data_IF_246588856338
#
_entry.id   IF_246588856338
#
_cell.length_a   1.000
_cell.length_b   1.000
_cell.length_c   1.000
_cell.angle_alpha   90.00
_cell.angle_beta   90.00
_cell.angle_gamma   90.00
#
_symmetry.space_group_name_H-M   'P 1'
#
loop_
_entity.id
_entity.type
_entity.pdbx_description
1 polymer ?
#
# COMPACT_ATOMS: atom_id res chain seq x y z
N UNK A 1 -33.95 -2.25 -13.28
CA UNK A 1 -33.20 -1.76 -11.81
C UNK A 1 -33.72 -2.69 -10.98
N UNK A 2 -32.72 -3.68 -10.37
CA UNK A 2 -33.86 -4.47 -9.38
C UNK A 2 -33.52 -4.02 -7.71
N UNK A 3 -34.36 -4.73 -7.20
CA UNK A 3 -34.70 -4.33 -5.63
C UNK A 3 -33.52 -3.91 -5.07
N UNK A 4 -32.08 -4.80 -4.97
CA UNK A 4 -31.23 -4.57 -4.44
C UNK A 4 -30.34 -3.05 -4.59
N UNK A 5 -31.28 -2.51 -5.79
CA UNK A 5 -30.45 -0.67 -6.14
C UNK A 5 -31.41 -0.04 -4.65
N UNK A 6 -32.66 -0.75 -4.07
CA UNK A 6 -32.98 -0.21 -2.71
C UNK A 6 -32.71 0.05 -1.48
N UNK A 7 -31.54 -0.69 -1.27
CA UNK A 7 -31.04 -1.30 -0.25
C UNK A 7 -29.02 -0.37 -0.34
N UNK A 8 -28.97 0.62 -1.03
CA UNK A 8 -28.00 1.69 -0.79
C UNK A 8 -29.14 2.54 0.01
N UNK A 9 -28.53 3.16 1.11
CA UNK A 9 -28.56 4.52 1.09
C UNK A 9 -28.94 5.07 2.77
N UNK A 10 -28.15 4.39 3.74
CA UNK A 10 -27.71 5.26 5.45
C UNK A 10 -26.18 4.75 5.79
N UNK A 11 -25.64 4.38 5.42
CA UNK A 11 -24.12 3.83 5.82
C UNK A 11 -23.06 4.11 5.03
N UNK A 12 -23.23 3.74 3.72
CA UNK A 12 -22.28 4.12 2.76
C UNK A 12 -21.56 5.57 2.92
N UNK A 13 -22.05 6.53 3.06
CA UNK A 13 -21.69 7.77 3.08
C UNK A 13 -20.93 8.08 4.46
N UNK A 14 -20.61 7.52 5.21
CA UNK A 14 -19.75 7.22 6.55
C UNK A 14 -18.72 6.56 6.22
N UNK A 15 -18.33 5.49 5.47
CA UNK A 15 -17.45 5.00 4.77
C UNK A 15 -16.87 4.66 3.39
N UNK A 16 -15.70 4.46 3.51
CA UNK A 16 -14.91 4.68 1.99
C UNK A 16 -14.20 3.08 2.16
N UNK A 17 -14.62 2.39 0.96
CA UNK A 17 -13.92 1.51 1.06
C UNK A 17 -12.63 1.38 0.39
N UNK A 18 -11.72 0.15 0.32
CA UNK A 18 -10.29 -0.16 0.42
C UNK A 18 -9.97 0.26 -1.16
N UNK A 19 -11.07 0.11 -1.81
CA UNK A 19 -10.94 -0.02 -3.46
C UNK A 19 -10.93 1.57 -3.47
N UNK A 20 -11.85 2.13 -3.15
CA UNK A 20 -12.31 3.82 -3.43
C UNK A 20 -10.62 4.85 -3.09
N UNK A 21 -10.22 4.32 -1.37
CA UNK A 21 -9.42 4.77 -0.87
C UNK A 21 -8.06 4.51 -1.91
N UNK A 22 -7.82 3.16 -2.55
CA UNK A 22 -6.57 2.88 -3.20
C UNK A 22 -6.40 3.64 -4.41
N UNK A 23 -7.61 3.78 -4.86
CA UNK A 23 -7.81 4.32 -6.52
C UNK A 23 -8.12 5.81 -6.09
N UNK A 24 -8.15 6.53 -5.44
CA UNK A 24 -8.42 7.85 -5.12
C UNK A 24 -6.97 8.57 -4.73
N UNK A 25 -6.56 8.06 -4.11
CA UNK A 25 -4.60 8.49 -4.29
C UNK A 25 -3.89 7.96 -5.10
N UNK A 26 -4.00 6.66 -5.95
CA UNK A 26 -3.38 6.97 -6.93
C UNK A 26 -3.65 7.25 -8.04
N UNK A 27 -4.81 8.50 -8.21
CA UNK A 27 -5.44 9.12 -9.01
C UNK A 27 -4.30 10.74 -8.53
N UNK A 28 -4.58 10.99 -7.41
CA UNK A 28 -4.07 12.18 -6.98
C UNK A 28 -2.79 12.61 -6.80
N UNK A 29 -1.95 11.46 -6.43
CA UNK A 29 -0.65 11.23 -6.31
C UNK A 29 0.28 10.88 -7.58
N UNK A 30 -0.56 10.59 -8.67
CA UNK A 30 0.05 9.82 -10.39
C UNK A 30 0.72 8.76 -10.33
N UNK A 31 0.41 7.86 -8.80
CA UNK A 31 1.16 6.89 -8.42
C UNK A 31 0.22 5.47 -8.69
N UNK A 32 0.99 4.11 -8.91
CA UNK A 32 0.62 3.07 -8.91
C UNK A 32 -0.30 2.41 -8.31
N UNK A 33 -1.23 1.40 -8.53
CA UNK A 33 -1.82 0.49 -7.18
C UNK A 33 -0.87 -0.16 -6.08
N UNK A 34 0.27 -0.66 -6.41
CA UNK A 34 1.51 -1.28 -5.77
C UNK A 34 2.02 0.12 -4.95
N UNK A 35 2.22 1.41 -5.55
CA UNK A 35 2.89 2.46 -4.96
C UNK A 35 1.90 2.85 -3.22
N UNK A 36 0.87 2.81 -3.76
CA UNK A 36 -0.27 3.40 -2.60
C UNK A 36 -0.34 2.24 -1.60
N UNK A 37 -0.44 1.12 -1.69
CA UNK A 37 -0.79 -0.18 -1.28
C UNK A 37 0.67 0.08 0.01
N UNK A 38 1.55 -0.08 -0.76
CA UNK A 38 2.96 -0.22 0.02
C UNK A 38 3.24 0.98 1.16
N UNK A 39 3.09 2.11 0.48
CA UNK A 39 2.78 3.75 1.34
C UNK A 39 1.93 3.76 2.50
N UNK A 40 0.53 2.99 2.07
CA UNK A 40 -0.37 2.30 3.69
C UNK A 40 -0.23 1.88 4.45
N UNK A 41 0.71 0.75 4.19
CA UNK A 41 1.45 -0.13 4.97
C UNK A 41 2.64 0.24 5.81
N UNK A 42 3.34 1.01 5.27
CA UNK A 42 4.51 2.19 5.76
C UNK A 42 4.16 2.96 6.50
N UNK A 43 2.95 3.67 6.71
CA UNK A 43 2.17 4.29 7.35
C UNK A 43 1.60 3.83 8.44
N UNK A 44 1.83 2.68 8.88
CA UNK A 44 0.68 1.56 9.46
C UNK A 44 -0.98 2.19 9.45
N UNK A 45 -1.37 2.25 8.69
CA UNK A 45 -2.52 2.73 8.45
C UNK A 45 -3.66 1.90 8.85
N UNK A 46 -2.89 0.36 8.71
CA UNK A 46 -4.25 -0.92 8.72
C UNK A 46 -4.12 -0.29 10.68
N UNK A 47 -3.12 -0.11 11.22
CA UNK A 47 -3.14 0.10 12.84
C UNK A 47 -4.17 1.66 13.26
N UNK A 48 -3.98 2.65 12.42
CA UNK A 48 -4.45 3.77 12.88
C UNK A 48 -6.17 4.17 12.04
N UNK A 49 -6.78 3.22 11.57
CA UNK A 49 -7.60 3.15 10.79
C UNK A 49 -8.83 1.71 11.26
N UNK A 50 -9.85 1.66 11.84
CA UNK A 50 -10.26 0.41 12.40
C UNK A 50 -11.25 -0.12 10.96
N UNK A 51 -10.71 -1.39 10.72
CA UNK A 51 -11.44 -2.15 9.29
C UNK A 51 -12.60 -2.46 10.00
N UNK A 52 -13.19 -2.19 8.53
CA UNK A 52 -14.58 -2.82 8.57
C UNK A 52 -15.15 -3.66 7.53
N UNK A 53 -15.89 -4.70 7.38
CA UNK A 53 -16.29 -5.65 6.36
C UNK A 53 -17.87 -5.38 6.45
N UNK A 54 -18.72 -5.71 5.21
CA UNK A 54 -19.72 -6.00 5.14
C UNK A 54 -20.49 -7.34 5.37
N UNK A 55 -21.07 -7.24 6.68
CA UNK A 55 -21.80 -8.36 7.21
C UNK A 55 -22.86 -8.93 6.18
N UNK A 56 -23.36 -10.08 6.26
CA UNK A 56 -24.49 -10.83 6.11
C UNK A 56 -25.89 -10.27 5.53
N UNK A 57 -25.64 -9.27 6.87
CA UNK A 57 -26.83 -8.53 7.30
C UNK A 57 -27.36 -7.30 6.34
N UNK A 58 -26.19 -6.83 5.48
CA UNK A 58 -25.36 -5.88 4.84
C UNK A 58 -25.11 -4.87 5.42
N UNK A 59 -25.26 -4.84 7.00
CA UNK A 59 -24.33 -3.75 7.40
C UNK A 59 -22.94 -4.02 7.43
N UNK A 60 -22.10 -2.61 7.30
CA UNK A 60 -20.62 -2.22 8.10
C UNK A 60 -20.91 -2.54 9.23
N UNK A 61 -19.60 -3.56 9.63
CA UNK A 61 -19.70 -3.81 11.42
C UNK A 61 -18.13 -3.61 11.29
N UNK A 62 -17.68 -3.55 12.28
CA UNK A 62 -16.18 -2.70 12.77
C UNK A 62 -15.34 -4.56 12.80
N UNK A 63 -14.25 -4.72 12.26
CA UNK A 63 -13.73 -6.30 12.47
C UNK A 63 -12.66 -5.91 12.48
N UNK A 64 -11.81 -5.24 13.01
CA UNK A 64 -10.39 -4.43 13.63
C UNK A 64 -10.32 -3.02 14.70
N UNK A 65 -9.42 -3.11 15.42
CA UNK A 65 -9.77 -1.81 15.75
C UNK A 65 -7.98 -2.02 16.52
N UNK A 66 -7.99 -0.45 17.13
CA UNK A 66 -6.69 -0.19 18.09
C UNK A 66 -7.11 -0.75 19.57
N UNK A 67 -6.10 -1.12 20.49
CA UNK A 67 -5.57 -1.57 21.95
C UNK A 67 -4.48 -1.11 22.30
N UNK A 68 -4.98 -1.15 23.25
CA UNK A 68 -3.55 -0.39 24.42
C UNK A 68 -3.18 -1.79 25.10
N UNK A 69 -2.39 -2.31 24.63
CA UNK A 69 -1.88 -3.52 25.80
C UNK A 69 -0.14 -3.62 26.44
N UNK A 70 0.28 -3.54 27.30
CA UNK A 70 1.21 -3.54 27.45
C UNK A 70 2.18 -2.51 27.61
N UNK A 71 1.51 -1.41 27.36
CA UNK A 71 2.84 -0.05 26.92
C UNK A 71 2.59 0.29 25.28
N UNK A 72 1.97 -0.61 24.50
CA UNK A 72 2.17 -0.22 23.15
C UNK A 72 1.21 -0.56 22.29
N UNK A 73 0.86 0.21 21.15
CA UNK A 73 -0.77 0.28 20.56
C UNK A 73 -0.47 -1.22 19.79
N UNK A 74 -1.53 -1.96 19.88
CA UNK A 74 -1.51 -3.52 18.66
C UNK A 74 -2.69 -3.54 18.59
N UNK A 75 -3.17 -4.14 16.99
CA UNK A 75 -4.03 -3.82 16.62
C UNK A 75 -5.23 -5.00 17.17
N UNK A 76 -6.52 -5.44 17.07
CA UNK A 76 -7.38 -6.69 17.59
C UNK A 76 -8.25 -6.49 16.35
N UNK A 77 -8.31 -8.11 16.64
CA UNK A 77 -9.66 -8.41 15.28
C UNK A 77 -9.18 -9.31 14.12
N UNK A 78 -9.98 -8.88 12.87
CA UNK A 78 -10.02 -9.31 11.52
C UNK A 78 -9.63 -8.29 10.56
N UNK A 79 -8.31 -7.75 10.32
CA UNK A 79 -7.62 -6.81 9.46
C UNK A 79 -7.42 -6.71 7.83
N UNK A 80 -8.74 -7.31 7.53
CA UNK A 80 -8.53 -7.35 6.19
C UNK A 80 -8.39 -6.00 5.13
N UNK A 81 -7.90 -5.13 5.87
CA UNK A 81 -7.61 -3.97 4.96
C UNK A 81 -5.85 -3.93 5.12
N UNK A 82 -5.05 -4.76 6.28
CA UNK A 82 -3.89 -5.20 6.16
C UNK A 82 -4.21 -6.10 5.45
N UNK A 83 -4.69 -7.16 5.33
CA UNK A 83 -4.40 -8.62 4.57
C UNK A 83 -4.07 -8.40 2.87
N UNK A 84 -5.33 -7.11 2.77
CA UNK A 84 -5.41 -7.22 1.14
C UNK A 84 -4.41 -6.25 1.02
N UNK A 85 -4.06 -5.04 1.52
CA UNK A 85 -2.80 -4.24 1.29
C UNK A 85 -1.14 -5.24 1.10
N UNK A 86 -1.06 -5.72 1.68
CA UNK A 86 0.30 -6.57 1.99
C UNK A 86 -0.07 -7.68 0.80
N UNK A 87 -1.42 -8.51 0.52
CA UNK A 87 -1.66 -9.29 -0.61
C UNK A 87 -1.27 -8.15 -1.83
N UNK A 88 -1.54 -7.05 -2.01
CA UNK A 88 -1.09 -6.31 -3.46
C UNK A 88 0.13 -5.72 -3.55
N UNK A 89 0.72 -5.08 -1.92
CA UNK A 89 2.25 -5.02 -2.31
C UNK A 89 2.79 -6.56 -2.39
N UNK A 90 2.79 -7.86 -2.37
CA UNK A 90 3.59 -9.08 -2.55
C UNK A 90 3.52 -9.43 -3.86
N UNK A 91 2.33 -9.36 -4.50
CA UNK A 91 1.52 -9.70 -5.19
C UNK A 91 1.68 -8.93 -7.00
N UNK A 92 1.03 -7.51 -7.27
CA UNK A 92 1.38 -6.91 -8.12
C UNK A 92 2.83 -6.37 -8.21
N UNK A 93 3.66 -6.66 -7.90
CA UNK A 93 5.28 -6.34 -7.99
C UNK A 93 4.90 -6.30 -9.51
N UNK A 94 5.35 -4.96 -10.03
CA UNK A 94 5.68 -5.01 -11.95
C UNK A 94 4.83 -4.68 -12.74
N UNK A 95 3.55 -4.74 -12.15
CA UNK A 95 2.36 -3.75 -12.65
C UNK A 95 2.45 -2.19 -12.96
N UNK A 96 3.39 -1.91 -13.97
CA UNK A 96 4.35 -0.44 -13.39
C UNK A 96 3.07 0.67 -14.40
N UNK A 97 1.86 0.10 -14.64
CA UNK A 97 1.13 1.29 -15.02
C UNK A 97 -1.30 1.19 -14.97
N UNK A 98 -0.72 -0.16 -13.62
CA UNK A 98 -2.06 -0.04 -12.86
C UNK A 98 -2.31 1.27 -11.93
N UNK A 99 -3.48 1.69 -12.71
CA UNK A 99 -4.30 3.25 -11.33
C UNK A 99 -5.36 2.64 -10.73
N UNK A 100 -6.24 1.68 -11.20
CA UNK A 100 -7.20 1.18 -10.99
C UNK A 100 -7.53 -0.31 -10.31
N UNK A 101 -8.10 -0.89 -9.53
CA UNK A 101 -8.08 -1.69 -9.05
C UNK A 101 -9.40 -2.81 -9.83
N UNK A 102 -9.21 -3.17 -11.09
CA UNK A 102 -10.02 -3.80 -11.94
C UNK A 102 -10.79 -4.74 -11.76
N UNK A 103 -12.20 -5.24 -12.34
CA UNK A 103 -13.26 -6.41 -11.87
C UNK A 103 -12.51 -7.51 -12.24
N UNK A 104 -10.88 -7.77 -12.62
CA UNK A 104 -10.72 -9.44 -12.91
C UNK A 104 -9.49 -9.15 -11.71
N UNK A 105 -9.00 -8.18 -10.66
CA UNK A 105 -8.24 -8.33 -10.16
C UNK A 105 -8.88 -9.65 -8.96
N UNK A 106 -7.47 -10.19 -8.55
CA UNK A 106 -8.14 -11.75 -7.18
C UNK A 106 -8.48 -10.71 -6.22
N UNK A 107 -7.64 -9.38 -5.74
CA UNK A 107 -8.06 -9.03 -4.60
C UNK A 107 -9.11 -7.75 -4.55
N UNK A 108 -9.94 -7.86 -6.00
CA UNK A 108 -11.45 -6.52 -6.38
C UNK A 108 -12.17 -6.94 -5.25
N UNK A 109 -12.71 -8.04 -4.90
CA UNK A 109 -14.03 -8.30 -3.89
C UNK A 109 -13.51 -8.15 -2.92
N UNK A 110 -12.32 -8.53 -2.27
CA UNK A 110 -11.61 -8.07 -1.17
C UNK A 110 -11.93 -6.63 -0.65
N UNK A 111 -11.01 -5.54 -1.61
CA UNK A 111 -10.86 -4.59 -1.72
C UNK A 111 -12.50 -4.01 -1.38
N UNK A 112 -13.55 -4.30 -2.07
CA UNK A 112 -14.93 -3.28 -2.13
C UNK A 112 -15.83 -3.76 -0.93
N UNK A 113 -15.46 -5.08 -0.14
CA UNK A 113 -16.06 -5.44 0.80
C UNK A 113 -15.48 -5.21 2.37
N UNK A 114 -14.08 -4.33 1.67
CA UNK A 114 -13.05 -4.07 3.16
C UNK A 114 -13.66 -2.24 3.03
N UNK A 115 -13.58 -1.99 4.25
CA UNK A 115 -13.95 -0.36 4.54
C UNK A 115 -13.19 0.29 5.77
N UNK A 116 -13.01 1.65 5.80
CA UNK A 116 -12.63 2.82 6.58
C UNK A 116 -13.21 3.66 7.11
N UNK A 117 -13.89 3.76 8.07
CA UNK A 117 -14.51 5.02 8.40
C UNK A 117 -13.81 6.16 7.61
N UNK A 118 -14.57 7.04 6.97
CA UNK A 118 -14.87 8.34 5.78
C UNK A 118 -13.63 9.36 6.31
N UNK A 119 -14.24 9.77 7.78
CA UNK A 119 -14.02 10.78 8.23
C UNK A 119 -12.35 10.46 8.97
N UNK A 120 -12.37 9.49 9.41
CA UNK A 120 -10.67 8.77 10.14
C UNK A 120 -9.72 8.81 9.36
N UNK A 121 -10.36 8.07 7.99
CA UNK A 121 -9.17 8.70 7.04
C UNK A 121 -8.97 10.02 5.91
N UNK A 122 -9.62 10.97 6.42
CA UNK A 122 -9.33 12.02 5.56
C UNK A 122 -8.96 12.80 6.69
N UNK A 123 -8.95 12.91 7.90
CA UNK A 123 -8.63 13.39 9.04
C UNK A 123 -7.02 13.37 9.69
N UNK A 124 -6.47 11.65 8.88
CA UNK A 124 -5.22 11.08 9.01
C UNK A 124 -4.35 12.16 8.39
N UNK A 125 -3.00 11.77 9.32
CA UNK A 125 -1.82 13.45 8.87
C UNK A 125 -1.62 13.05 7.57
N UNK A 126 -1.16 11.25 7.57
CA UNK A 126 -0.48 11.28 6.06
C UNK A 126 -1.22 10.94 4.98
N UNK A 127 -2.27 10.78 5.16
CA UNK A 127 -3.56 10.70 4.08
C UNK A 127 -3.47 12.54 3.70
N UNK A 128 -3.62 13.27 4.88
CA UNK A 128 -4.11 14.69 4.44
C UNK A 128 -2.60 15.13 3.72
N UNK A 129 -1.35 15.12 4.15
CA UNK A 129 -0.32 15.33 3.41
C UNK A 129 -0.34 14.26 1.82
N UNK A 130 -0.85 13.32 1.95
CA UNK A 130 -0.40 12.63 0.27
C UNK A 130 -1.27 13.32 -0.84
N UNK A 131 -3.03 13.69 -0.06
CA UNK A 131 -3.61 14.20 -0.72
C UNK A 131 -3.54 15.66 -0.55
N UNK A 132 -1.81 16.68 -0.52
CA UNK A 132 -2.22 18.12 -0.09
C UNK A 132 -2.97 18.45 0.64
N UNK A 133 -3.62 18.21 1.38
CA UNK A 133 -5.07 19.08 2.00
C UNK A 133 -4.70 19.60 2.77
N UNK A 134 -4.25 21.17 2.57
CA UNK A 134 -4.34 22.65 3.27
C UNK A 134 -5.50 22.19 4.82
N UNK A 135 -4.75 22.43 5.58
CA UNK A 135 -6.21 22.27 7.11
C UNK A 135 -6.87 23.05 7.00
N UNK A 136 -8.31 22.36 5.91
CA UNK A 136 -9.34 22.76 6.02
C UNK A 136 -10.85 21.61 6.13
N UNK A 137 -11.07 21.80 7.30
CA UNK A 137 -12.30 20.96 7.43
C UNK A 137 -12.57 20.29 6.30
N UNK A 138 -12.98 19.28 6.30
CA UNK A 138 -13.13 18.46 5.52
C UNK A 138 -14.95 18.04 5.50
N UNK A 139 -15.67 18.95 4.50
CA UNK A 139 -16.50 18.76 4.15
C UNK A 139 -16.88 17.90 2.48
N UNK A 140 -17.46 16.96 2.82
CA UNK A 140 -17.81 15.59 1.86
C UNK A 140 -17.74 16.14 0.92
N UNK A 141 -16.83 16.04 -0.38
CA UNK A 141 -16.96 16.22 -1.87
C UNK A 141 -18.63 15.71 -2.01
N UNK A 142 -19.72 16.22 -2.26
CA UNK A 142 -20.69 15.80 -3.19
C UNK A 142 -20.60 16.44 -4.52
N UNK A 143 -20.59 15.67 -5.55
CA UNK A 143 -20.87 16.15 -6.47
C UNK A 143 -22.41 16.83 -6.66
N UNK A 144 -22.02 18.03 -6.73
CA UNK A 144 -22.96 19.17 -6.58
C UNK A 144 -24.57 19.25 -6.18
N UNK A 145 -24.82 19.28 -5.48
CA UNK A 145 -26.14 20.78 -5.54
C UNK A 145 -26.14 21.14 -3.76
N UNK A 146 -25.80 22.29 -3.67
CA UNK A 146 -26.99 23.98 -2.59
C UNK A 146 -27.59 22.73 -1.30
N UNK A 147 -27.24 23.27 -0.35
CA UNK A 147 -27.82 24.29 0.67
C UNK A 147 -27.38 24.13 2.71
N UNK A 148 -26.93 25.08 2.62
CA UNK A 148 -26.51 25.24 4.28
C UNK A 148 -27.63 24.90 5.22
N UNK A 149 -26.84 24.50 6.61
CA UNK A 149 -26.52 25.30 8.10
C UNK A 149 -25.98 24.28 9.15
N UNK A 150 -25.35 25.50 9.54
CA UNK A 150 -24.48 25.47 10.71
C UNK A 150 -24.93 24.59 11.95
N UNK A 151 -24.26 24.24 13.06
CA UNK A 151 -24.60 24.81 14.45
C UNK A 151 -23.44 23.80 15.20
N UNK A 152 -22.70 24.73 16.08
CA UNK A 152 -21.35 24.77 16.90
C UNK A 152 -21.74 23.79 18.33
N UNK A 153 -20.49 23.86 18.85
CA UNK A 153 -20.58 23.71 20.56
C UNK A 153 -21.27 22.21 21.25
N UNK A 154 -21.13 21.80 22.08
CA UNK A 154 -20.90 21.50 23.41
C UNK A 154 -20.13 20.38 24.06
N UNK A 155 -19.06 21.25 25.14
CA UNK A 155 -18.04 20.69 26.28
C UNK A 155 -17.47 19.48 26.64
N UNK A 156 -15.92 20.09 27.06
CA UNK A 156 -15.31 19.69 27.58
C UNK A 156 -16.01 19.23 28.95
N UNK A 157 -15.47 18.20 29.45
CA UNK A 157 -15.08 18.38 31.10
C UNK A 157 -14.55 16.43 31.21
N UNK A 158 -13.48 16.55 31.76
CA UNK A 158 -13.23 15.53 32.98
C UNK A 158 -11.96 14.87 33.00
N UNK A 159 -11.25 15.65 34.31
CA UNK A 159 -9.97 15.05 34.50
C UNK A 159 -9.79 14.04 35.99
N UNK A 160 -8.89 12.94 35.53
CA UNK A 160 -7.94 12.63 36.64
C UNK A 160 -8.83 11.67 37.94
N UNK A 161 -8.17 10.76 39.02
CA UNK A 161 -6.31 10.36 38.77
C UNK A 161 -6.39 9.14 38.81
N UNK A 162 -4.82 8.97 38.66
CA UNK A 162 -4.02 7.30 39.48
C UNK A 162 -4.08 7.79 40.65
N UNK A 163 -4.12 5.80 40.96
CA UNK A 163 -3.54 5.06 42.04
C UNK A 163 -2.50 3.74 41.76
N UNK A 164 -1.73 3.81 42.66
CA UNK A 164 -0.76 2.58 42.34
C UNK A 164 -1.38 1.74 43.86
N UNK A 165 -1.23 0.34 43.55
CA UNK A 165 -1.48 -0.63 44.74
C UNK A 165 -0.33 -0.85 45.78
N UNK A 166 -0.54 -0.74 46.73
CA UNK A 166 0.50 -0.67 48.55
C UNK A 166 0.82 -2.09 48.76
N UNK A 167 1.86 -2.15 48.66
CA UNK A 167 2.55 -3.90 49.12
C UNK A 167 2.84 -3.67 50.66
N UNK A 168 1.91 -4.30 51.35
CA UNK A 168 2.25 -4.64 52.93
C UNK A 168 1.80 -5.72 53.41
N UNK A 169 1.48 -6.81 52.50
CA UNK A 169 1.21 -8.11 53.17
C UNK A 169 1.99 -9.24 53.35
N UNK A 170 3.14 -8.78 53.21
CA UNK A 170 4.29 -10.07 53.50
C UNK A 170 5.08 -9.56 54.86
N UNK A 171 4.57 -8.62 55.37
CA UNK A 171 5.35 -8.40 56.63
C UNK A 171 5.00 -8.71 58.23
N UNK A 172 3.46 -9.04 57.84
CA UNK A 172 2.59 -9.48 58.79
C UNK A 172 3.04 -11.00 59.40
N UNK A 173 3.03 -11.15 57.71
CA UNK A 173 3.73 -13.20 58.39
C UNK A 173 4.67 -13.63 58.78
N UNK A 174 5.83 -12.78 58.72
CA UNK A 174 6.74 -12.50 59.20
C UNK A 174 6.98 -12.57 60.70
N UNK A 175 6.29 -12.25 61.00
CA UNK A 175 6.59 -11.60 63.17
C UNK A 175 5.27 -12.81 63.55
N UNK A 176 4.80 -13.00 63.13
CA UNK A 176 3.73 -14.49 63.46
C UNK A 176 4.71 -16.13 63.92
N UNK A 177 5.72 -16.25 62.67
CA UNK A 177 6.06 -16.96 62.92
C UNK A 177 7.18 -17.59 63.94
N UNK A 178 7.90 -15.91 64.54
CA UNK A 178 8.78 -15.81 65.43
C UNK A 178 8.45 -15.81 66.76
N UNK A 179 7.29 -15.65 66.62
CA UNK A 179 6.46 -15.54 68.28
C UNK A 179 6.27 -17.01 69.32
N UNK A 180 5.75 -18.19 68.15
CA UNK A 180 5.71 -19.77 68.74
C UNK A 180 7.28 -20.37 69.59
N UNK A 181 7.96 -19.95 68.76
CA UNK A 181 9.37 -19.87 69.15
C UNK A 181 9.78 -19.58 70.56
N UNK A 182 8.94 -18.80 71.58
CA UNK A 182 8.98 -18.91 72.44
C UNK A 182 8.17 -18.98 74.08
N UNK A 183 7.46 -19.54 73.19
CA UNK A 183 6.44 -20.27 74.44
C UNK A 183 6.18 -21.40 74.82
N UNK A 184 7.53 -22.33 74.66
CA UNK A 184 7.31 -23.67 75.00
C UNK A 184 8.60 -23.70 75.88
N UNK A 185 8.74 -22.85 76.74
CA UNK A 185 10.15 -23.27 77.92
C UNK A 185 9.48 -22.86 79.19
N UNK A 186 8.78 -22.69 79.47
CA UNK A 186 7.34 -22.86 80.76
C UNK A 186 6.32 -23.66 81.08
N UNK A 187 6.93 -24.61 81.70
CA UNK A 187 5.99 -25.70 82.97
C UNK A 187 7.15 -26.81 83.50
N UNK A 188 7.61 -26.43 84.79
CA UNK A 188 8.34 -27.24 86.02
C UNK A 188 8.06 -26.44 86.59
N UNK A 189 7.55 -26.11 87.68
CA UNK A 189 7.36 -25.89 88.92
C UNK A 189 6.28 -27.13 89.78
N UNK A 190 6.97 -28.01 90.60
CA UNK A 190 6.48 -29.11 90.91
C UNK A 190 5.51 -28.07 92.42
N UNK A 191 4.49 -28.37 92.22
CA UNK A 191 4.09 -28.23 94.04
C UNK A 191 3.95 -29.76 94.43
N UNK A 192 4.32 -30.07 95.83
CA UNK A 192 4.06 -31.06 96.61
C UNK A 192 2.84 -30.55 97.68
N UNK A 193 2.08 -31.34 97.69
CA UNK A 193 0.93 -31.19 98.47
C UNK A 193 0.50 -32.64 99.07
N UNK A 194 0.95 -33.05 100.23
CA UNK A 194 0.91 -34.13 101.10
C UNK A 194 -0.63 -33.99 101.54
N UNK A 195 -1.37 -34.55 101.54
CA UNK A 195 -1.93 -35.81 103.06
C UNK A 195 -3.17 -36.38 102.22
N UNK A 196 -4.35 -37.40 103.12
CA UNK A 196 -4.11 -38.47 103.02
C UNK A 196 -5.26 -39.49 102.35
N UNK A 197 -5.51 -40.76 101.85
CA UNK A 197 -6.39 -41.99 101.76
C UNK A 197 -7.83 -41.63 101.84
N UNK A 198 -8.48 -41.82 100.19
CA UNK A 198 -9.79 -41.86 100.76
C UNK A 198 -9.93 -42.89 99.29
N UNK A 199 -10.53 -44.21 99.62
CA UNK A 199 -11.29 -45.18 98.47
C UNK A 199 -10.88 -45.73 97.02
N UNK A 200 -10.79 -47.01 97.03
CA UNK A 200 -10.04 -48.04 96.16
C UNK A 200 -11.25 -48.25 94.91
N UNK A 201 -11.68 -47.28 94.21
CA UNK A 201 -12.22 -47.92 92.85
C UNK A 201 -12.38 -46.64 91.30
N UNK A 202 -11.69 -45.09 92.00
CA UNK A 202 -11.56 -44.34 91.39
C UNK A 202 -10.04 -43.92 90.41
N UNK A 203 -9.25 -44.72 91.34
CA UNK A 203 -7.36 -44.76 90.59
C UNK A 203 -7.42 -45.50 89.76
N UNK A 204 -8.13 -46.45 89.19
CA UNK A 204 -7.70 -47.32 87.82
C UNK A 204 -8.02 -47.29 86.84
N UNK A 205 -9.07 -46.08 86.82
CA UNK A 205 -10.09 -45.68 85.50
C UNK A 205 -8.89 -44.37 85.07
N UNK A 206 -8.71 -43.37 86.31
CA UNK A 206 -7.84 -42.16 86.21
C UNK A 206 -6.36 -42.80 85.28
N UNK A 207 -6.11 -44.05 85.84
CA UNK A 207 -4.96 -44.86 85.33
C UNK A 207 -4.78 -45.15 83.54
N UNK A 208 -5.95 -45.87 83.14
CA UNK A 208 -6.10 -45.88 82.16
C UNK A 208 -6.40 -45.11 81.28
N UNK A 209 -6.91 -43.71 81.82
CA UNK A 209 -7.49 -43.15 80.92
C UNK A 209 -5.40 -42.29 80.34
N UNK A 210 -5.23 -42.20 81.58
CA UNK A 210 -3.49 -41.39 81.70
C UNK A 210 -2.75 -42.22 80.49
N UNK A 211 -2.83 -43.89 80.08
CA UNK A 211 -2.06 -44.65 79.16
C UNK A 211 -2.73 -43.94 78.17
N UNK A 212 -3.89 -44.45 78.30
CA UNK A 212 -4.49 -43.86 76.80
C UNK A 212 -3.82 -42.65 76.15
N UNK A 213 -4.13 -41.40 77.07
CA UNK A 213 -3.47 -40.30 76.35
C UNK A 213 -2.12 -40.17 76.59
N UNK A 214 -1.34 -41.17 77.33
CA UNK A 214 0.09 -41.49 76.71
C UNK A 214 0.16 -41.32 75.85
N UNK A 215 -0.10 -42.55 75.10
CA UNK A 215 -0.14 -43.49 74.10
C UNK A 215 -0.51 -42.73 72.95
N UNK A 216 -1.65 -41.44 73.14
CA UNK A 216 -2.08 -40.26 72.18
C UNK A 216 -0.97 -39.50 71.84
N UNK A 217 -0.17 -38.80 73.02
CA UNK A 217 0.79 -38.17 73.22
C UNK A 217 2.34 -38.67 72.25
N UNK A 218 2.74 -40.00 72.44
CA UNK A 218 3.39 -40.70 71.75
C UNK A 218 3.43 -40.57 70.25
N UNK A 219 1.95 -41.23 70.07
CA UNK A 219 1.58 -40.84 68.56
C UNK A 219 1.59 -39.47 67.68
N UNK A 220 0.84 -38.24 68.55
CA UNK A 220 0.84 -37.08 68.16
C UNK A 220 2.57 -36.82 67.97
N UNK A 221 3.09 -36.99 68.64
CA UNK A 221 4.95 -36.51 68.82
C UNK A 221 4.98 -37.26 67.37
N UNK A 222 4.94 -38.59 67.39
CA UNK A 222 5.37 -39.23 65.57
C UNK A 222 4.89 -38.37 64.79
N UNK A 223 4.04 -37.96 64.37
CA UNK A 223 3.08 -37.46 63.97
C UNK A 223 3.81 -36.09 63.36
N UNK A 224 4.25 -35.36 64.40
CA UNK A 224 4.72 -33.76 63.99
C UNK A 224 5.94 -34.20 63.71
N UNK A 225 7.02 -35.02 63.94
CA UNK A 225 8.18 -35.72 63.80
C UNK A 225 8.20 -36.03 62.24
N UNK A 226 7.23 -36.74 61.71
CA UNK A 226 7.12 -36.67 60.18
C UNK A 226 6.75 -35.82 59.93
N UNK A 227 5.77 -35.17 59.79
CA UNK A 227 5.75 -34.15 59.29
C UNK A 227 6.18 -32.66 59.21
N UNK A 228 7.37 -32.60 60.59
CA UNK A 228 8.75 -31.83 60.32
C UNK A 228 9.45 -31.95 59.52
N UNK A 229 10.07 -33.07 59.15
CA UNK A 229 10.70 -34.14 57.94
C UNK A 229 10.21 -33.56 56.72
N UNK A 230 9.20 -33.91 56.40
CA UNK A 230 8.32 -33.56 54.93
C UNK A 230 8.73 -32.06 54.41
N UNK A 231 8.39 -31.01 55.82
CA UNK A 231 8.38 -29.41 55.86
C UNK A 231 9.91 -29.28 55.36
N UNK A 232 10.62 -29.77 55.97
CA UNK A 232 12.34 -29.78 55.55
C UNK A 232 12.67 -30.17 54.29
N UNK A 233 12.15 -31.18 53.32
CA UNK A 233 12.47 -31.73 52.13
C UNK A 233 11.34 -30.37 51.19
N UNK A 234 10.42 -29.92 51.58
CA UNK A 234 9.32 -29.35 50.89
C UNK A 234 10.43 -27.88 50.72
N UNK A 235 10.82 -27.29 52.02
CA UNK A 235 11.74 -26.47 51.78
C UNK A 235 13.00 -26.22 51.07
N UNK A 236 14.06 -27.21 50.78
CA UNK A 236 14.87 -27.51 50.26
C UNK A 236 14.79 -27.77 48.44
N UNK A 237 13.54 -27.84 48.08
CA UNK A 237 12.59 -28.27 46.62
C UNK A 237 12.77 -27.02 46.32
N UNK A 238 12.00 -25.91 47.31
CA UNK A 238 11.20 -24.70 46.88
C UNK A 238 13.02 -23.63 46.80
N UNK A 239 13.93 -24.19 47.85
CA UNK A 239 15.74 -23.21 47.59
C UNK A 239 15.52 -23.57 45.53
N UNK A 240 15.59 -24.95 45.90
CA UNK A 240 16.12 -25.21 44.19
C UNK A 240 15.76 -24.95 43.10
N UNK A 241 13.77 -24.57 43.38
CA UNK A 241 13.66 -23.94 42.10
C UNK A 241 13.70 -22.39 42.18
N UNK A 242 14.34 -21.74 43.56
CA UNK A 242 14.26 -20.35 43.20
C UNK A 242 15.20 -20.31 42.72
N UNK A 243 16.70 -21.18 42.30
CA UNK A 243 17.67 -20.78 41.87
C UNK A 243 17.64 -21.06 40.46
N UNK A 244 16.45 -21.80 39.71
CA UNK A 244 16.42 -22.32 38.59
C UNK A 244 15.73 -21.14 38.00
N UNK A 245 14.85 -20.19 38.82
CA UNK A 245 13.60 -19.36 38.30
C UNK A 245 15.02 -18.55 38.02
N UNK A 246 15.75 -17.85 38.99
CA UNK A 246 16.80 -16.90 38.37
C UNK A 246 17.58 -17.33 37.71
N UNK A 247 18.39 -18.62 37.09
CA UNK A 247 18.76 -18.92 35.97
C UNK A 247 18.29 -18.49 34.64
N UNK A 248 16.69 -19.14 34.79
CA UNK A 248 15.90 -18.59 33.50
C UNK A 248 15.81 -17.18 33.23
N UNK A 249 15.61 -15.99 34.74
CA UNK A 249 15.71 -15.27 34.62
C UNK A 249 16.94 -14.33 33.57
N UNK A 250 17.82 -14.76 34.52
CA UNK A 250 19.05 -14.90 33.64
C UNK A 250 19.19 -14.93 31.58
N UNK A 251 18.60 -15.76 31.26
CA UNK A 251 18.84 -16.16 30.32
C UNK A 251 17.57 -15.56 29.42
N UNK A 252 16.11 -15.21 29.88
CA UNK A 252 15.93 -13.75 29.27
C UNK A 252 16.06 -12.96 28.95
N UNK A 253 16.71 -11.86 30.05
CA UNK A 253 17.59 -10.88 29.93
C UNK A 253 18.82 -10.75 28.60
N UNK A 254 19.31 -12.14 28.63
CA UNK A 254 20.63 -12.34 27.57
C UNK A 254 19.69 -12.55 25.95
N UNK A 255 18.75 -12.99 26.04
CA UNK A 255 17.76 -13.18 24.89
C UNK A 255 17.21 -11.74 24.24
N UNK A 256 16.43 -10.75 25.08
CA UNK A 256 16.07 -9.82 24.49
C UNK A 256 17.20 -8.74 24.55
N UNK A 257 17.86 -8.75 25.32
CA UNK A 257 19.67 -8.29 24.09
C UNK A 257 19.53 -8.75 23.06
N UNK A 258 19.28 -9.38 22.71
CA UNK A 258 19.53 -10.40 21.60
C UNK A 258 18.74 -10.07 20.32
N UNK A 259 17.41 -9.76 20.99
CA UNK A 259 16.40 -9.38 19.83
C UNK A 259 16.16 -7.77 20.03
N UNK A 260 16.78 -7.23 20.96
CA UNK A 260 17.16 -5.85 20.66
C UNK A 260 18.47 -5.35 19.34
N UNK A 261 19.41 -6.40 19.78
CA UNK A 261 20.43 -5.86 18.54
C UNK A 261 20.00 -6.43 17.30
N UNK A 262 19.23 -7.55 17.28
CA UNK A 262 18.76 -8.07 15.68
C UNK A 262 17.59 -7.68 15.55
N UNK A 263 16.72 -6.72 16.30
CA UNK A 263 16.04 -5.30 15.69
C UNK A 263 16.63 -4.07 14.97
N UNK A 264 17.60 -3.32 15.98
CA UNK A 264 18.65 -2.60 15.18
C UNK A 264 19.50 -3.09 13.71
N UNK A 265 19.81 -4.59 13.90
CA UNK A 265 20.19 -5.14 12.59
C UNK A 265 19.06 -4.68 11.59
N UNK A 266 17.76 -4.97 11.51
CA UNK A 266 17.01 -5.01 10.69
C UNK A 266 16.57 -3.54 10.22
N UNK A 267 16.07 -3.09 10.82
CA UNK A 267 16.12 -1.25 10.88
C UNK A 267 17.02 -0.57 10.01
N UNK A 268 18.37 -1.14 10.44
CA UNK A 268 19.85 -1.03 9.53
C UNK A 268 19.43 -1.06 7.84
N UNK A 269 19.30 -2.78 8.01
CA UNK A 269 19.46 -3.45 6.43
C UNK A 269 18.15 -2.86 5.62
N UNK A 270 16.89 -2.44 6.49
CA UNK A 270 15.74 -2.17 5.76
C UNK A 270 15.96 -0.57 5.28
N UNK A 271 16.70 0.49 5.89
CA UNK A 271 16.96 1.60 5.52
C UNK A 271 17.44 1.72 4.41
N UNK A 272 18.85 1.00 4.27
CA UNK A 272 19.71 0.52 2.98
C UNK A 272 19.09 0.01 1.90
N UNK A 273 18.33 -0.79 2.02
CA UNK A 273 16.99 -1.41 1.11
C UNK A 273 16.53 -0.79 0.93
N UNK A 274 16.36 0.58 1.38
CA UNK A 274 15.28 1.94 0.54
C UNK A 274 15.80 2.58 -0.16
N UNK A 275 17.27 2.88 0.21
CA UNK A 275 18.19 3.84 -0.83
C UNK A 275 18.46 2.81 -2.04
N UNK A 276 18.51 2.07 -1.92
CA UNK A 276 18.94 0.65 -3.13
C UNK A 276 17.84 0.97 -3.78
N UNK A 277 16.71 1.02 -3.61
CA UNK A 277 15.06 1.11 -4.28
C UNK A 277 15.19 2.03 -5.04
N UNK A 278 15.39 3.33 -4.18
CA UNK A 278 15.31 4.99 -4.87
C UNK A 278 16.48 5.26 -6.16
N UNK A 279 17.72 4.98 -5.74
CA UNK A 279 18.78 4.62 -6.69
C UNK A 279 18.17 3.81 -7.77
N UNK A 280 17.53 2.95 -8.01
CA UNK A 280 16.84 1.84 -8.69
C UNK A 280 16.06 2.75 -9.67
N UNK A 281 15.42 2.97 -9.18
CA UNK A 281 14.11 3.91 -9.36
C UNK A 281 14.24 5.53 -10.56
N UNK A 282 15.40 6.15 -9.71
CA UNK A 282 16.23 6.78 -10.21
C UNK A 282 16.92 6.25 -11.99
N UNK A 283 17.61 5.27 -11.69
CA UNK A 283 18.40 4.78 -12.96
C UNK A 283 17.06 4.71 -14.18
N UNK A 284 15.93 3.86 -13.64
CA UNK A 284 14.97 3.51 -14.34
C UNK A 284 14.39 4.40 -15.31
N UNK A 285 13.94 5.62 -14.13
CA UNK A 285 13.31 6.65 -14.85
C UNK A 285 14.59 7.07 -16.36
N UNK A 286 15.96 7.38 -15.65
CA UNK A 286 16.96 7.77 -16.84
C UNK A 286 16.85 6.98 -17.93
N UNK A 287 16.65 5.62 -18.08
CA UNK A 287 16.78 4.68 -18.65
C UNK A 287 15.47 5.19 -20.15
N UNK A 288 14.09 5.31 -19.14
CA UNK A 288 13.22 5.52 -20.08
C UNK A 288 13.54 7.03 -20.63
N UNK A 289 13.64 8.07 -19.94
CA UNK A 289 14.19 8.92 -20.74
C UNK A 289 14.92 9.09 -22.46
N UNK A 290 16.02 8.12 -21.73
CA UNK A 290 16.80 8.11 -22.52
C UNK A 290 16.28 7.24 -24.08
N UNK A 291 15.28 6.24 -23.57
CA UNK A 291 14.97 5.26 -24.96
C UNK A 291 14.06 6.37 -25.48
N UNK A 292 13.22 7.23 -24.61
CA UNK A 292 11.92 8.38 -25.42
C UNK A 292 13.12 9.15 -26.75
N UNK A 293 13.75 9.44 -25.91
CA UNK A 293 14.73 10.27 -26.95
C UNK A 293 15.49 9.44 -28.35
N UNK A 294 15.86 8.66 -27.84
CA UNK A 294 16.46 7.46 -28.92
C UNK A 294 15.51 7.49 -30.25
N UNK A 295 14.13 6.95 -29.61
CA UNK A 295 13.39 6.88 -30.97
C UNK A 295 12.72 8.20 -31.30
N UNK A 296 12.75 9.17 -30.78
CA UNK A 296 12.77 10.62 -30.95
C UNK A 296 14.10 10.73 -32.38
N UNK A 297 15.14 11.00 -31.73
CA UNK A 297 16.46 10.69 -33.12
C UNK A 297 16.13 10.05 -33.72
N UNK A 298 15.60 8.33 -33.87
CA UNK A 298 15.49 7.99 -35.15
C UNK A 298 14.36 8.18 -35.90
N UNK A 299 13.33 8.74 -35.39
CA UNK A 299 12.18 9.45 -36.16
C UNK A 299 12.64 10.53 -37.11
N UNK A 300 13.42 11.59 -36.33
CA UNK A 300 13.74 12.41 -37.04
C UNK A 300 14.67 12.45 -38.50
N UNK A 301 15.90 11.51 -37.86
CA UNK A 301 16.48 11.18 -39.04
C UNK A 301 16.05 10.26 -40.11
N UNK A 302 14.72 9.58 -39.86
CA UNK A 302 14.13 8.86 -40.76
C UNK A 302 13.09 9.81 -42.38
N UNK A 303 12.71 11.00 -41.29
CA UNK A 303 11.75 12.45 -41.76
C UNK A 303 13.11 12.84 -42.67
N UNK A 304 14.30 13.26 -42.07
CA UNK A 304 15.54 14.17 -42.54
C UNK A 304 16.18 12.99 -43.62
N UNK A 305 15.83 12.16 -43.97
CA UNK A 305 16.66 10.82 -45.11
C UNK A 305 14.82 11.03 -46.07
N UNK A 306 13.68 10.76 -45.35
CA UNK A 306 13.07 10.78 -46.84
C UNK A 306 12.81 12.76 -46.99
N UNK A 307 13.02 13.63 -46.56
CA UNK A 307 12.94 14.51 -47.52
C UNK A 307 14.27 15.04 -48.54
N UNK A 308 15.15 14.58 -47.59
CA UNK A 308 16.53 14.58 -48.98
C UNK A 308 16.48 13.73 -49.92
N UNK A 309 15.27 13.01 -50.23
CA UNK A 309 15.08 11.43 -51.60
C UNK A 309 13.96 11.81 -52.34
N UNK A 310 13.53 13.14 -51.80
CA UNK A 310 12.11 13.10 -52.97
C UNK A 310 12.58 13.74 -54.31
N UNK A 311 13.14 13.20 -55.11
CA UNK A 311 13.36 13.48 -57.11
C UNK A 311 12.78 14.51 -57.63
N UNK A 312 11.65 14.74 -57.03
CA UNK A 312 10.54 15.65 -57.86
C UNK A 312 10.84 16.88 -57.08
N UNK A 313 11.44 17.11 -55.98
CA UNK A 313 11.56 18.94 -55.33
C UNK A 313 12.70 19.35 -55.43
N UNK A 314 13.87 18.31 -56.10
CA UNK A 314 15.28 18.42 -56.92
C UNK A 314 15.18 19.20 -58.51
N UNK A 315 13.88 18.49 -59.02
CA UNK A 315 13.44 19.21 -60.31
C UNK A 315 12.98 20.79 -60.55
N UNK A 316 12.38 20.99 -59.07
CA UNK A 316 11.32 21.45 -58.87
C UNK A 316 12.49 23.29 -58.24
N UNK A 317 13.76 22.58 -57.95
CA UNK A 317 14.64 23.77 -57.35
C UNK A 317 15.34 24.30 -58.72
N UNK A 318 14.91 25.54 -58.84
CA UNK A 318 15.19 26.52 -59.45
C UNK A 318 16.74 27.27 -58.79
N UNK A 319 17.26 27.04 -57.72
CA UNK A 319 18.63 27.48 -57.14
C UNK A 319 19.77 27.08 -57.66
N UNK A 320 19.64 25.51 -58.13
CA UNK A 320 20.25 24.11 -59.09
C UNK A 320 20.44 25.17 -60.18
N UNK A 321 21.10 25.72 -59.93
CA UNK A 321 21.48 26.38 -62.12
C UNK A 321 22.02 25.83 -63.12
N UNK A 322 22.98 25.18 -62.45
CA UNK A 322 23.59 23.73 -63.30
C UNK A 322 22.99 22.54 -64.01
N UNK A 323 22.33 22.48 -62.79
CA UNK A 323 21.31 20.95 -63.20
C UNK A 323 20.13 21.77 -63.67
N UNK A 324 18.91 22.74 -62.99
CA UNK A 324 18.06 23.09 -63.49
C UNK A 324 17.63 23.00 -64.91
N UNK A 325 16.18 22.15 -65.60
CA UNK A 325 15.81 22.35 -66.49
C UNK A 325 14.62 22.68 -66.56
N UNK A 326 14.16 23.95 -66.98
CA UNK A 326 13.23 25.10 -66.79
C UNK A 326 11.94 24.20 -67.89
N UNK A 327 12.61 24.19 -69.03
CA UNK A 327 11.34 22.93 -70.28
C UNK A 327 11.11 22.05 -69.56
N UNK A 328 11.59 20.93 -68.42
CA UNK A 328 11.08 19.76 -68.08
C UNK A 328 9.88 20.34 -66.64
N UNK A 329 10.43 21.11 -66.12
CA UNK A 329 9.73 22.36 -65.30
C UNK A 329 8.00 22.52 -65.74
N UNK A 330 8.48 23.12 -66.64
CA UNK A 330 6.91 23.57 -67.62
C UNK A 330 6.28 22.04 -67.93
N UNK A 331 6.95 21.05 -68.70
CA UNK A 331 6.47 20.15 -69.20
C UNK A 331 5.44 19.49 -68.18
N UNK A 332 6.27 19.44 -66.88
CA UNK A 332 5.76 18.83 -65.82
C UNK A 332 4.59 19.15 -65.35
N UNK A 333 4.26 20.49 -65.04
CA UNK A 333 3.27 21.43 -64.75
C UNK A 333 1.89 21.61 -65.94
N UNK A 334 2.61 22.16 -67.33
CA UNK A 334 1.49 21.66 -68.21
C UNK A 334 1.16 20.43 -68.18
N UNK A 335 1.70 19.35 -67.94
CA UNK A 335 0.94 18.03 -67.49
C UNK A 335 -0.26 18.05 -66.44
N UNK A 336 0.32 18.62 -65.58
CA UNK A 336 -0.79 18.28 -64.20
C UNK A 336 -1.68 19.25 -65.17
N UNK A 337 -1.74 20.58 -64.80
CA UNK A 337 -2.75 21.56 -65.51
C UNK A 337 -3.67 21.19 -66.75
N UNK A 338 -2.77 20.44 -67.30
CA UNK A 338 -3.75 19.83 -68.38
C UNK A 338 -4.78 18.14 -68.38
N UNK A 339 -3.92 17.42 -67.55
CA UNK A 339 -4.69 16.68 -67.35
C UNK A 339 -5.07 15.76 -65.82
N UNK A 340 -4.55 16.50 -64.93
CA UNK A 340 -4.46 16.26 -63.60
C UNK A 340 -5.98 17.05 -63.23
N UNK A 341 -5.52 18.49 -62.93
CA UNK A 341 -6.25 19.62 -62.38
C UNK A 341 -7.67 19.78 -63.65
N UNK A 342 -7.55 19.36 -64.49
CA UNK A 342 -8.81 19.93 -65.63
C UNK A 342 -9.34 18.66 -66.46
N UNK A 343 -9.45 17.00 -65.30
CA UNK A 343 -9.79 15.79 -65.72
C UNK A 343 -11.26 16.21 -66.92
N UNK A 344 -12.15 17.11 -66.39
CA UNK A 344 -13.68 16.79 -66.92
C UNK A 344 -13.80 17.53 -68.39
N UNK A 345 -12.73 18.07 -69.12
CA UNK A 345 -13.24 19.12 -70.05
C UNK A 345 -12.43 18.38 -71.14
N UNK A 346 -13.76 17.82 -71.70
CA UNK A 346 -13.37 17.80 -73.47
C UNK A 346 -13.62 18.43 -74.37
N UNK A 347 -12.58 18.73 -74.81
CA UNK A 347 -11.55 19.71 -75.59
C UNK A 347 -10.50 19.69 -76.34
N UNK A 348 -10.58 20.26 -77.16
CA UNK A 348 -9.37 20.40 -77.92
C UNK A 348 -8.05 21.34 -76.73
N UNK A 349 -7.37 20.26 -76.34
CA UNK A 349 -6.05 20.53 -75.31
C UNK A 349 -4.99 21.34 -75.75
N UNK A 350 -5.16 21.33 -76.91
CA UNK A 350 -4.08 22.44 -77.92
C UNK A 350 -3.85 24.05 -78.06
N UNK A 351 -5.47 24.35 -77.54
CA UNK A 351 -6.05 25.66 -77.14
C UNK A 351 -5.29 25.98 -75.67
N UNK A 352 -5.66 25.07 -75.01
CA UNK A 352 -5.66 25.60 -73.53
C UNK A 352 -3.75 25.35 -72.86
N UNK A 353 -3.27 24.28 -73.87
CA UNK A 353 -1.99 24.13 -73.62
C UNK A 353 -1.06 25.36 -73.92
N UNK A 354 -1.39 25.97 -75.44
CA UNK A 354 -1.37 27.36 -75.64
C UNK A 354 -1.38 28.92 -74.77
N UNK A 355 -2.71 28.96 -74.14
CA UNK A 355 -2.89 29.42 -73.36
C UNK A 355 -2.25 29.54 -72.57
N UNK A 356 -1.80 28.36 -71.22
CA UNK A 356 -0.86 28.09 -69.91
C UNK A 356 0.56 28.26 -70.29
N UNK A 357 0.66 27.77 -71.61
CA UNK A 357 2.22 28.11 -71.68
C UNK A 357 2.41 29.47 -72.12
N UNK A 358 1.73 30.41 -72.68
CA UNK A 358 2.02 31.88 -72.74
C UNK A 358 1.89 32.93 -71.40
N UNK A 359 0.95 32.27 -70.93
CA UNK A 359 1.21 32.75 -69.29
C UNK A 359 1.91 32.54 -68.56
N UNK A 360 2.78 31.46 -68.42
CA UNK A 360 3.00 30.63 -67.26
C UNK A 360 4.53 30.30 -68.13
N UNK A 361 4.89 30.67 -69.20
CA UNK A 361 6.31 30.12 -69.10
C UNK A 361 7.30 31.74 -70.32
N UNK A 362 8.29 32.09 -70.49
CA UNK A 362 8.88 33.09 -71.05
C UNK A 362 8.86 32.93 -73.04
N UNK A 363 7.85 32.12 -73.07
CA UNK A 363 7.81 31.24 -74.77
C UNK A 363 6.26 32.31 -75.00
N UNK A 364 6.52 33.45 -75.91
CA UNK A 364 5.08 34.31 -76.35
C UNK A 364 4.82 33.96 -77.77
N UNK A 365 5.60 33.39 -78.70
CA UNK A 365 5.13 32.72 -79.50
C UNK A 365 4.95 31.32 -79.82
N UNK A 366 3.56 31.05 -80.36
CA UNK A 366 3.03 29.57 -80.33
C UNK A 366 3.56 28.42 -81.40
N UNK A 367 4.53 29.40 -82.50
CA UNK A 367 4.80 28.93 -83.90
C UNK A 367 6.49 28.35 -83.32
N UNK A 368 6.95 28.94 -82.59
CA UNK A 368 8.28 28.95 -81.67
C UNK A 368 8.30 27.18 -81.66
N UNK A 369 9.93 26.58 -82.23
CA UNK A 369 9.92 25.16 -82.20
C UNK A 369 9.61 24.70 -80.43
N UNK A 370 10.22 25.45 -79.40
CA UNK A 370 10.17 25.18 -78.30
C UNK A 370 8.49 25.04 -77.43
N UNK A 371 7.87 25.73 -77.83
CA UNK A 371 6.54 25.42 -77.63
C UNK A 371 6.10 24.40 -78.42
N UNK A 372 6.54 24.10 -79.48
CA UNK A 372 5.92 22.73 -79.92
C UNK A 372 6.34 21.76 -79.80
N UNK A 373 7.89 21.35 -79.26
CA UNK A 373 7.92 19.99 -78.32
C UNK A 373 7.58 20.16 -77.03
N UNK A 374 7.31 21.42 -76.24
CA UNK A 374 6.76 21.33 -75.18
C UNK A 374 5.11 20.89 -75.09
N UNK A 375 4.34 21.31 -75.88
CA UNK A 375 2.91 20.69 -76.56
C UNK A 375 3.63 19.14 -76.70
N UNK A 376 4.26 18.54 -77.85
CA UNK A 376 4.76 17.42 -77.96
C UNK A 376 4.70 16.27 -76.71
N UNK A 377 5.66 16.94 -76.23
CA UNK A 377 6.20 16.37 -74.64
C UNK A 377 5.17 15.66 -73.52
N UNK A 378 4.25 16.97 -73.63
CA UNK A 378 2.82 16.53 -73.22
C UNK A 378 1.96 16.26 -73.25
N UNK A 379 1.63 16.01 -74.90
CA UNK A 379 0.53 15.50 -75.14
C UNK A 379 0.27 13.53 -74.77
N UNK A 380 -0.65 13.25 -74.73
CA UNK A 380 -0.85 11.58 -74.31
C UNK A 380 -0.66 11.23 -75.64
N UNK A 381 -0.67 10.09 -75.30
CA UNK A 381 -0.10 8.99 -76.31
C UNK A 381 -1.25 8.88 -77.57
N UNK A 382 -2.83 9.00 -76.67
CA UNK A 382 -3.86 8.82 -78.08
C UNK A 382 -4.05 10.34 -78.50
N UNK A 383 -3.25 11.09 -78.66
CA UNK A 383 -3.43 12.53 -78.82
C UNK A 383 -2.11 12.56 -80.46
N UNK A 384 -1.05 11.57 -80.23
CA UNK A 384 -0.25 11.88 -80.74
C UNK A 384 -0.35 11.89 -82.37
N UNK A 385 0.56 12.69 -82.94
CA UNK A 385 0.59 13.01 -84.47
C UNK A 385 0.21 11.13 -85.66
N UNK A 386 -0.29 11.25 -86.27
CA UNK A 386 -0.43 9.67 -86.97
C UNK A 386 1.33 9.57 -87.46
N UNK A 387 2.09 9.75 -87.64
CA UNK A 387 3.39 9.87 -87.72
C UNK A 387 4.31 9.36 -86.94
N UNK A 388 3.51 9.56 -85.45
CA UNK A 388 4.53 9.69 -84.45
C UNK A 388 3.95 8.27 -83.79
N UNK A 389 2.44 7.48 -83.72
CA UNK A 389 2.09 6.88 -83.62
C UNK A 389 2.32 5.28 -84.67
N UNK A 390 2.67 5.68 -85.92
CA UNK A 390 3.23 4.78 -86.91
C UNK A 390 4.83 4.36 -86.80
N UNK A 391 5.80 5.14 -86.05
CA UNK A 391 7.09 4.90 -85.42
C UNK A 391 7.22 3.90 -84.61
N UNK A 392 5.93 3.87 -83.46
CA UNK A 392 6.28 3.49 -82.08
C UNK A 392 5.14 1.40 -83.21
N UNK A 393 4.60 1.42 -83.51
CA UNK A 393 3.70 0.20 -84.17
C UNK A 393 4.82 -0.53 -85.45
N UNK A 394 6.05 0.04 -85.26
CA UNK A 394 6.78 -1.00 -86.16
C UNK A 394 7.71 -2.31 -84.95
#
# INVERSE_FOLDING_TARGET
MGLMALINTENDKNYISLKEAIELLAKETNSNIWEVSTYLLNKDMYIHLYSHSRSTDHKIVQTSFEAYQGGETTWVGDNDAFSWLQYIAENEMQSYSARTITKFAKYHNGCIETYWERKAFFENKDIKEALKLSNTIFEPIVLEKEEQVSYEEYYLNLSIPSQEPDYHFWDDIKQYLNDEDKKNDISQQNISVKNPAIECTVDEEYKQKNQELLKKIEQLEHKLHEEKSQSSLLILDYQSLQVEVEKLKEKVVEKDAQIEQLAKGIQKESSEAFELILDKHRANNEISQLKTRIEQLESEQLHTKQKTSNLLDLIFDETKIERYAPDLVYCIQLWEHLYIENETEQGNHTNKANFWIIRNTPYKDKNELKVKRLREITSPFESWHVDRRKKFNK
#
